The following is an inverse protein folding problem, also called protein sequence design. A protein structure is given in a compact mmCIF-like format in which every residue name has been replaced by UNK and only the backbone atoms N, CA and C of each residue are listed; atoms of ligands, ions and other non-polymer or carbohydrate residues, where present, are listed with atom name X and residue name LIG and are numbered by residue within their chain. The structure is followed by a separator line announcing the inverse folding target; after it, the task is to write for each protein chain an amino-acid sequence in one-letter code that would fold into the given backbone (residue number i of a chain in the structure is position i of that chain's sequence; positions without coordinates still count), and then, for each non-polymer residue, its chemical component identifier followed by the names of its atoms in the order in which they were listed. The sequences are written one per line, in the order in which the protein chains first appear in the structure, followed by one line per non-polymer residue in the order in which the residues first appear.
data_IF_889833097061
#
_entry.id   IF_889833097061
#
_cell.length_a   1.000
_cell.length_b   1.000
_cell.length_c   1.000
_cell.angle_alpha   90.00
_cell.angle_beta   90.00
_cell.angle_gamma   90.00
#
_symmetry.space_group_name_H-M   'P 1'
#
loop_
_entity.id
_entity.type
_entity.pdbx_description
1 polymer ?
#
# COMPACT_ATOMS: atom_id res chain seq x y z
N UNK A 1 -1.36 -6.63 15.80
CA UNK A 1 -2.19 -7.14 15.44
C UNK A 1 -2.08 -8.03 14.27
N UNK A 2 -1.97 -9.84 14.05
CA UNK A 2 -1.99 -10.69 12.57
C UNK A 2 -3.37 -10.92 11.96
N UNK A 3 -3.03 -10.67 11.04
CA UNK A 3 -4.09 -10.49 10.09
C UNK A 3 -4.47 -12.39 9.38
N UNK A 4 -5.23 -12.81 9.52
CA UNK A 4 -5.98 -13.64 8.65
C UNK A 4 -6.25 -13.86 7.27
N UNK A 5 -5.05 -14.58 6.22
CA UNK A 5 -5.75 -14.19 4.75
C UNK A 5 -5.69 -15.84 4.54
N UNK A 6 -6.66 -15.89 3.44
CA UNK A 6 -7.25 -16.80 3.34
C UNK A 6 -7.53 -16.84 1.46
N UNK A 7 -6.90 -17.76 0.97
CA UNK A 7 -6.81 -17.81 -0.84
C UNK A 7 -8.22 -18.61 -1.46
N UNK A 8 -8.41 -18.53 -2.72
CA UNK A 8 -9.05 -19.32 -3.29
C UNK A 8 -9.16 -20.76 -3.20
N UNK A 9 -7.65 -21.36 -3.10
CA UNK A 9 -7.26 -22.50 -2.83
C UNK A 9 -7.87 -23.21 -1.33
N UNK A 10 -8.09 -22.58 -0.44
CA UNK A 10 -8.46 -23.10 0.66
C UNK A 10 -6.86 -22.78 1.77
N UNK A 11 -5.90 -22.14 1.54
CA UNK A 11 -4.80 -21.90 2.45
C UNK A 11 -5.00 -20.68 3.16
N UNK A 12 -5.15 -21.08 4.63
CA UNK A 12 -4.50 -19.74 5.80
C UNK A 12 -3.36 -19.46 5.66
N UNK A 13 -3.04 -18.44 5.99
CA UNK A 13 -1.86 -17.91 5.85
C UNK A 13 -2.37 -16.41 7.27
N UNK A 14 -1.50 -17.06 8.26
CA UNK A 14 -1.76 -15.83 9.19
C UNK A 14 -0.34 -14.92 9.49
N UNK A 15 -0.30 -13.85 9.50
CA UNK A 15 0.66 -12.85 9.38
C UNK A 15 0.84 -11.35 9.78
N UNK A 16 1.51 -10.74 10.87
CA UNK A 16 1.67 -8.94 10.48
C UNK A 16 3.14 -8.42 10.29
N UNK A 17 3.24 -9.37 9.23
CA UNK A 17 4.33 -8.62 8.18
C UNK A 17 3.36 -7.72 7.08
N UNK A 18 3.66 -6.28 7.28
CA UNK A 18 2.93 -6.20 5.93
C UNK A 18 3.54 -6.10 4.86
N UNK A 19 4.36 -6.88 4.19
CA UNK A 19 4.88 -7.18 3.13
C UNK A 19 4.43 -8.33 2.81
N UNK A 20 4.21 -9.37 3.34
CA UNK A 20 3.62 -10.71 2.89
C UNK A 20 2.29 -10.53 3.22
N UNK A 21 2.08 -9.76 3.79
CA UNK A 21 -0.02 -9.19 3.72
C UNK A 21 -0.07 -8.83 2.41
N UNK A 22 1.02 -7.64 1.68
CA UNK A 22 0.67 -6.88 0.66
C UNK A 22 1.11 -8.25 -0.79
N UNK A 23 1.24 -8.81 -0.56
CA UNK A 23 1.60 -10.14 -1.51
C UNK A 23 0.48 -11.21 -1.62
N UNK A 24 -0.39 -11.57 -0.47
CA UNK A 24 -1.01 -11.98 -0.03
C UNK A 24 -2.31 -11.75 -0.72
N UNK A 25 -2.68 -10.25 -0.50
CA UNK A 25 -3.77 -9.79 -0.85
C UNK A 25 -4.55 -9.73 -3.13
N UNK A 26 -5.30 -10.36 -2.54
CA UNK A 26 -5.63 -9.79 -4.22
C UNK A 26 -6.31 -8.38 -4.72
N UNK A 27 -5.39 -7.65 -5.16
CA UNK A 27 -5.29 -6.19 -5.47
C UNK A 27 -5.94 -6.31 -6.63
N UNK A 28 -7.08 -6.04 -6.79
CA UNK A 28 -7.64 -5.85 -8.39
C UNK A 28 -7.69 -4.35 -8.88
N UNK A 29 -7.34 -3.47 -7.97
CA UNK A 29 -7.40 -2.00 -8.54
C UNK A 29 -6.12 -1.34 -8.55
N UNK A 30 -5.74 -1.21 -10.01
CA UNK A 30 -4.28 -0.72 -10.65
C UNK A 30 -3.65 0.04 -9.81
N UNK A 31 -4.47 1.42 -9.13
CA UNK A 31 -3.83 2.29 -8.46
C UNK A 31 -3.19 1.79 -6.99
N UNK A 32 -4.06 0.73 -6.34
CA UNK A 32 -3.92 -0.06 -4.90
C UNK A 32 -2.40 -0.85 -5.48
N UNK A 33 -2.56 -1.39 -6.69
CA UNK A 33 -1.04 -2.51 -6.86
C UNK A 33 0.26 -1.36 -6.76
N UNK A 34 -0.01 -0.06 -6.80
CA UNK A 34 0.86 0.60 -6.87
C UNK A 34 1.61 0.84 -4.86
N UNK A 35 1.10 0.35 -4.17
CA UNK A 35 0.82 0.60 -2.79
C UNK A 35 1.33 -0.77 -2.62
N UNK A 36 0.97 -2.11 -3.35
CA UNK A 36 1.63 -3.36 -3.09
C UNK A 36 3.14 -3.43 -3.71
N UNK A 37 3.57 -2.41 -4.89
CA UNK A 37 4.83 -2.07 -5.61
C UNK A 37 5.91 -1.35 -4.39
N UNK A 38 5.39 0.13 -3.60
CA UNK A 38 5.68 0.48 -2.67
C UNK A 38 6.30 -0.49 -1.50
N UNK A 39 5.85 -1.37 -1.01
CA UNK A 39 6.32 -2.01 0.19
C UNK A 39 6.90 -3.10 -0.62
N UNK A 40 6.65 -4.03 -2.06
CA UNK A 40 8.06 -4.20 -2.20
C UNK A 40 9.05 -4.13 -2.21
N UNK A 41 9.51 -2.33 -2.76
CA UNK A 41 10.50 -2.03 -2.74
C UNK A 41 10.95 -1.92 -2.18
N UNK A 42 10.29 -1.51 -0.33
CA UNK A 42 11.22 -1.17 0.90
C UNK A 42 11.25 -2.43 1.75
N UNK A 43 10.92 -3.25 1.51
CA UNK A 43 11.16 -4.86 1.74
C UNK A 43 12.71 -5.38 1.06
N UNK A 44 12.87 -5.13 -0.23
CA UNK A 44 14.48 -5.41 -0.94
C UNK A 44 15.13 -4.61 -0.88
N UNK A 45 15.07 -2.86 -0.71
CA UNK A 45 16.33 -2.26 -0.31
C UNK A 45 16.24 -1.92 1.22
N UNK A 46 15.08 -2.27 2.07
CA UNK A 46 15.83 -1.91 4.11
C UNK A 46 15.25 -3.11 4.36
N UNK A 47 14.26 -3.95 4.12
CA UNK A 47 13.66 -5.30 4.74
C UNK A 47 12.90 -5.16 6.37
N UNK A 48 12.68 -3.33 6.45
CA UNK A 48 11.58 -3.09 7.33
C UNK A 48 11.20 -1.74 6.95
N UNK A 49 10.02 -1.72 7.63
CA UNK A 49 8.77 -0.46 7.23
C UNK A 49 8.13 -0.50 6.47
N UNK A 50 8.03 -1.51 5.86
CA UNK A 50 6.75 -1.94 4.71
C UNK A 50 5.18 -1.76 5.11
N UNK A 51 4.91 -1.71 6.80
CA UNK A 51 3.92 -0.69 7.02
C UNK A 51 3.58 0.14 7.12
N UNK A 52 4.81 0.88 7.47
CA UNK A 52 5.11 2.86 7.33
C UNK A 52 4.93 3.21 6.19
N UNK A 53 6.00 2.55 4.94
CA UNK A 53 5.91 3.44 3.80
C UNK A 53 4.43 3.42 3.08
N UNK A 54 3.76 2.48 3.28
CA UNK A 54 2.16 2.09 2.70
C UNK A 54 1.32 2.91 3.17
N UNK A 55 1.03 2.92 4.72
CA UNK A 55 0.38 4.11 5.49
C UNK A 55 1.01 5.61 5.15
N UNK A 56 2.15 6.18 4.80
CA UNK A 56 2.65 7.20 4.17
C UNK A 56 2.10 7.49 3.15
N UNK A 57 2.28 6.66 1.71
CA UNK A 57 1.95 7.06 0.47
C UNK A 57 -0.12 7.03 0.77
N UNK A 58 -0.92 6.35 2.03
CA UNK A 58 -2.01 6.73 1.70
C UNK A 58 -2.28 8.29 2.47
N UNK A 59 -1.88 8.43 3.45
CA UNK A 59 -1.92 9.91 4.11
C UNK A 59 -1.85 10.77 3.22
N UNK A 60 -0.31 10.85 2.32
CA UNK A 60 -0.42 11.53 1.52
C UNK A 60 -1.20 12.14 0.02
N UNK A 61 -2.06 10.69 -0.27
CA UNK A 61 -2.62 10.66 -1.05
C UNK A 61 -4.29 11.55 -0.64
N UNK A 62 -4.39 11.29 0.80
CA UNK A 62 -5.57 11.89 1.34
C UNK A 62 -5.48 13.04 1.61
N UNK A 63 -4.08 13.71 2.14
CA UNK A 63 -4.01 15.10 2.03
C UNK A 63 -3.89 15.96 0.67
N UNK A 64 -2.80 15.64 0.14
CA UNK A 64 -3.80 15.87 -2.10
C UNK A 64 -4.69 15.73 -2.44
N UNK A 65 -5.53 14.81 -2.15
CA UNK A 65 -7.20 15.01 -2.59
C UNK A 65 -7.93 16.45 -2.15
N UNK A 66 -7.59 16.54 -0.94
CA UNK A 66 -8.01 18.15 -0.34
C UNK A 66 -7.23 19.38 -1.51
N UNK A 67 -6.40 19.63 -1.45
CA UNK A 67 -5.91 20.44 -2.24
C UNK A 67 -6.33 19.91 -3.93
N UNK A 68 -6.40 19.14 -4.50
CA UNK A 68 -7.18 19.23 -5.55
C UNK A 68 -8.38 19.66 -5.76
N UNK A 69 -9.58 19.08 -4.53
CA UNK A 69 -10.82 19.39 -4.54
C UNK A 69 -10.47 20.83 -4.79
N UNK A 70 -10.07 21.48 -3.95
CA UNK A 70 -9.86 22.82 -4.05
C UNK A 70 -9.15 23.99 -5.28
N UNK A 71 -8.99 23.02 -5.90
CA UNK A 71 -9.06 23.02 -7.55
C UNK A 71 -7.35 23.47 -7.74
N UNK A 72 -6.50 23.07 -6.74
CA UNK A 72 -4.98 22.81 -6.79
C UNK A 72 -4.82 21.98 -8.02
N UNK A 73 -3.79 21.78 -9.35
CA UNK A 73 -3.63 21.04 -10.52
C UNK A 73 -2.80 20.10 -9.65
N UNK A 74 -2.61 18.76 -9.96
CA UNK A 74 -1.81 17.87 -9.36
C UNK A 74 -0.55 18.01 -10.04
N UNK A 75 -0.18 18.41 -11.29
CA UNK A 75 1.47 18.77 -11.40
C UNK A 75 0.94 20.55 -11.12
N UNK A 76 1.71 20.84 -10.27
CA UNK A 76 2.76 22.23 -9.60
C UNK A 76 3.69 22.76 -11.16
N UNK A 77 3.29 23.36 -12.02
CA UNK A 77 4.27 24.42 -13.01
C UNK A 77 4.57 25.46 -12.11
N UNK A 78 5.67 24.92 -11.63
CA UNK A 78 6.69 25.83 -11.33
C UNK A 78 7.84 25.63 -11.52
#
# INVERSE_FOLDING_TARGET
MDKLIHDDKGNATISNDGATIMKLLDVVHPAAKILVDIAKSQESEVGDGTTRVVLFAEEFLKEAKLFIEDGVHSKSYT
#
